data_IF_496994021885
#
_entry.id   IF_496994021885
#
_cell.length_a   1.000
_cell.length_b   1.000
_cell.length_c   1.000
_cell.angle_alpha   90.00
_cell.angle_beta   90.00
_cell.angle_gamma   90.00
#
_symmetry.space_group_name_H-M   'P 1'
#
loop_
_entity.id
_entity.type
_entity.pdbx_description
1 polymer ?
#
# COMPACT_ATOMS: atom_id res chain seq x y z
N UNK A 1 -0.56 0.38 9.02
CA UNK A 1 -1.23 0.16 8.28
C UNK A 1 -2.09 1.14 7.91
N UNK A 2 -2.09 2.01 8.48
CA UNK A 2 -2.82 3.61 7.76
C UNK A 2 -1.76 4.54 7.33
N UNK A 3 -0.54 4.44 7.42
CA UNK A 3 0.09 5.55 6.91
C UNK A 3 0.98 4.99 5.40
N UNK A 4 0.75 3.38 5.34
CA UNK A 4 0.70 3.05 4.02
C UNK A 4 -0.61 3.01 2.99
N UNK A 5 -1.78 3.48 3.65
CA UNK A 5 -2.94 3.85 2.61
C UNK A 5 -2.69 5.26 2.81
N UNK A 6 -2.52 5.85 3.60
CA UNK A 6 -2.29 7.40 3.05
C UNK A 6 -1.33 7.96 1.85
N UNK A 7 -0.10 7.22 2.14
CA UNK A 7 1.05 7.06 1.25
C UNK A 7 0.51 7.07 0.24
N UNK A 8 0.19 5.60 -0.11
CA UNK A 8 -0.55 4.58 -1.86
C UNK A 8 -1.99 6.23 -1.96
N UNK A 9 -2.65 6.86 -1.44
CA UNK A 9 -3.09 7.73 -1.48
C UNK A 9 -2.89 8.94 -2.07
N UNK A 10 -1.57 8.91 -1.51
CA UNK A 10 -1.37 10.69 -1.68
C UNK A 10 -0.45 10.20 -3.27
N UNK A 11 -0.38 9.14 -4.03
CA UNK A 11 0.92 8.95 -4.78
C UNK A 11 -0.54 8.63 -5.78
N UNK A 12 -1.71 8.09 -5.17
CA UNK A 12 -3.00 8.14 -6.21
C UNK A 12 -3.09 9.59 -7.13
N UNK A 13 -3.56 10.04 -5.50
CA UNK A 13 -3.57 11.71 -6.22
C UNK A 13 -2.64 12.56 -6.98
N UNK A 14 -1.64 12.48 -6.76
CA UNK A 14 -0.50 13.20 -7.54
C UNK A 14 -0.06 14.13 -6.25
N UNK A 15 -0.38 14.38 -4.86
CA UNK A 15 0.55 14.95 -4.22
C UNK A 15 1.53 14.90 -3.90
N UNK A 16 1.77 13.44 -3.77
CA UNK A 16 3.07 12.88 -3.70
C UNK A 16 3.84 12.66 -4.56
N UNK A 17 4.79 13.20 -5.52
CA UNK A 17 5.23 13.34 -6.58
C UNK A 17 6.49 11.78 -6.34
N UNK A 18 6.04 11.19 -7.48
CA UNK A 18 7.13 9.49 -7.60
C UNK A 18 6.95 9.32 -9.30
N UNK A 19 7.80 8.88 -9.67
CA UNK A 19 8.67 8.40 -10.88
C UNK A 19 7.84 7.53 -10.90
N UNK A 20 7.28 6.03 -10.28
CA UNK A 20 6.56 5.09 -10.66
C UNK A 20 5.29 4.71 -10.00
N UNK A 21 5.37 5.39 -8.35
CA UNK A 21 4.08 4.96 -7.75
C UNK A 21 2.74 5.57 -7.86
N UNK A 22 3.01 6.71 -8.91
CA UNK A 22 1.53 7.09 -9.13
C UNK A 22 0.84 6.25 -10.13
N UNK A 23 1.34 5.29 -11.12
CA UNK A 23 1.10 3.91 -12.22
C UNK A 23 0.63 2.74 -10.77
N UNK A 24 1.21 2.53 -9.88
CA UNK A 24 0.85 1.31 -9.64
C UNK A 24 -0.42 1.74 -7.88
N UNK A 25 -0.50 2.93 -7.80
CA UNK A 25 -1.26 3.07 -7.17
C UNK A 25 -2.93 3.38 -7.65
N UNK A 26 -2.50 3.95 -8.96
CA UNK A 26 -4.17 3.64 -9.94
C UNK A 26 -4.20 2.38 -10.05
N UNK A 27 -3.32 1.35 -9.83
CA UNK A 27 -3.65 0.04 -10.10
C UNK A 27 -4.10 -0.62 -9.71
N UNK A 28 -4.55 -0.10 -8.06
CA UNK A 28 -5.06 -1.27 -6.70
C UNK A 28 -6.82 -0.29 -6.29
N UNK A 29 -7.49 -0.76 -5.78
CA UNK A 29 -8.82 -0.50 -5.55
C UNK A 29 -7.99 0.19 -3.61
N UNK A 30 -9.53 0.92 -3.10
CA UNK A 30 -9.06 0.85 -1.79
C UNK A 30 -9.11 -0.13 -0.82
N UNK A 31 -9.97 -1.23 -1.37
CA UNK A 31 -10.21 -2.27 -0.14
C UNK A 31 -8.42 -2.78 -0.45
N UNK A 32 -8.09 -3.15 -1.68
CA UNK A 32 -6.76 -3.20 -2.45
C UNK A 32 -5.41 -2.96 -1.44
N UNK A 33 -5.86 -2.32 -1.41
CA UNK A 33 -4.70 -0.90 -1.02
C UNK A 33 -4.85 -1.43 0.69
N UNK A 34 -5.70 -1.32 1.50
CA UNK A 34 -5.92 -1.84 2.86
C UNK A 34 -5.50 -3.08 3.01
N UNK A 35 -5.50 -3.92 2.28
CA UNK A 35 -5.43 -5.38 2.37
C UNK A 35 -3.98 -5.80 2.43
N UNK A 36 -3.54 -4.90 1.33
CA UNK A 36 -2.29 -4.67 1.28
C UNK A 36 -1.20 -3.96 2.84
N UNK A 37 -1.20 -3.50 2.64
CA UNK A 37 -1.33 -2.27 3.74
C UNK A 37 -1.32 -3.32 5.77
N UNK A 38 -2.47 -3.58 5.57
CA UNK A 38 -2.90 -4.79 6.56
C UNK A 38 -1.80 -5.91 6.75
N UNK A 39 -1.36 -6.31 5.25
CA UNK A 39 -0.63 -7.57 5.37
C UNK A 39 1.11 -7.07 5.72
N UNK A 40 1.21 -5.52 4.85
CA UNK A 40 2.57 -5.39 5.49
C UNK A 40 3.04 -4.86 6.85
N UNK A 41 1.48 -4.16 7.31
CA UNK A 41 1.87 -4.09 8.79
C UNK A 41 1.89 -5.13 9.37
N UNK A 42 2.33 -6.76 9.51
CA UNK A 42 2.54 -7.46 10.21
C UNK A 42 4.20 -7.91 10.56
N UNK A 43 4.63 -8.52 11.19
CA UNK A 43 5.91 -8.52 11.36
C UNK A 43 6.24 -9.81 10.48
N UNK A 44 7.86 -9.43 9.92
CA UNK A 44 8.31 -10.40 8.52
C UNK A 44 7.86 -11.62 9.06
N UNK A 45 8.25 -12.60 10.45
CA UNK A 45 8.23 -13.38 10.87
C UNK A 45 6.64 -14.17 11.23
N UNK A 46 5.59 -13.42 10.96
CA UNK A 46 4.39 -13.93 11.03
C UNK A 46 3.91 -13.65 9.23
N UNK A 47 4.53 -13.16 8.66
CA UNK A 47 4.35 -13.06 7.13
C UNK A 47 4.83 -14.54 6.39
N UNK A 48 5.95 -14.82 6.72
CA UNK A 48 6.67 -16.26 6.26
C UNK A 48 5.66 -17.05 7.05
N UNK A 49 5.38 -17.13 7.95
CA UNK A 49 3.97 -18.59 8.49
C UNK A 49 2.92 -17.94 7.89
N UNK A 50 2.68 -17.41 7.21
CA UNK A 50 1.17 -17.66 6.93
C UNK A 50 1.59 -18.37 5.71
N UNK A 51 0.59 -19.62 4.86
CA UNK A 51 0.65 -20.87 4.29
C UNK A 51 0.49 -20.05 2.52
#
# INVERSE_FOLDING_TARGET
ADDIVAQMQAFRSGERKATVMDRIARGFTEEETRAIAEWLAKPEAARHAQP
#
